data_IF_376472772303
#
_entry.id   IF_376472772303
#
_cell.length_a   1.000
_cell.length_b   1.000
_cell.length_c   1.000
_cell.angle_alpha   90.00
_cell.angle_beta   90.00
_cell.angle_gamma   90.00
#
_symmetry.space_group_name_H-M   'P 1'
#
loop_
_entity.id
_entity.type
_entity.pdbx_description
1 polymer ?
#
# COMPACT_ATOMS: atom_id res chain seq x y z
N UNK A 1 -2.79 16.92 19.14
CA UNK A 1 -3.29 17.23 17.99
C UNK A 1 -3.66 15.28 17.86
N UNK A 2 -5.22 15.95 17.40
CA UNK A 2 -5.93 14.50 17.44
C UNK A 2 -5.46 13.73 16.61
N UNK A 3 -5.53 12.29 17.10
CA UNK A 3 -5.08 11.19 16.86
C UNK A 3 -6.42 11.07 15.23
N UNK A 4 -7.52 11.32 15.36
CA UNK A 4 -8.10 11.55 14.00
C UNK A 4 -7.32 12.23 12.43
N UNK A 5 -6.80 13.47 12.76
CA UNK A 5 -6.22 14.54 12.34
C UNK A 5 -4.67 13.45 11.11
N UNK A 6 -4.33 12.85 12.21
CA UNK A 6 -3.16 11.55 11.69
C UNK A 6 -3.57 10.93 10.82
N UNK A 7 -4.22 10.08 11.23
CA UNK A 7 -5.02 9.14 10.42
C UNK A 7 -5.43 9.52 9.02
N UNK A 8 -6.43 10.39 8.90
CA UNK A 8 -7.00 10.92 8.13
C UNK A 8 -6.11 11.46 7.16
N UNK A 9 -5.08 11.99 7.40
CA UNK A 9 -3.92 12.57 6.53
C UNK A 9 -3.24 11.20 6.15
N UNK A 10 -2.59 10.23 6.39
CA UNK A 10 -2.15 8.97 5.90
C UNK A 10 -3.43 8.48 5.01
N UNK A 11 -4.09 8.01 5.32
CA UNK A 11 -5.76 7.67 4.23
C UNK A 11 -5.04 8.51 2.99
N UNK A 12 -5.55 9.83 3.29
CA UNK A 12 -5.24 10.49 1.74
C UNK A 12 -4.06 10.97 1.06
N UNK A 13 -2.80 10.49 2.05
CA UNK A 13 -1.67 10.16 0.59
C UNK A 13 -2.07 8.97 0.25
N UNK A 14 -2.05 8.07 0.77
CA UNK A 14 -1.98 6.88 0.20
C UNK A 14 -3.11 6.73 -1.02
N UNK A 15 -4.23 7.02 -0.96
CA UNK A 15 -5.47 7.57 -1.94
C UNK A 15 -4.72 8.19 -2.95
N UNK A 16 -4.18 9.59 -2.88
CA UNK A 16 -3.29 10.13 -3.52
C UNK A 16 -2.38 9.71 -4.28
N UNK A 17 -1.45 8.68 -3.51
CA UNK A 17 -0.24 7.54 -4.23
C UNK A 17 -0.97 6.68 -5.50
N UNK A 18 -2.14 6.21 -4.49
CA UNK A 18 -2.56 5.13 -5.60
C UNK A 18 -3.14 5.67 -7.14
N UNK A 19 -3.64 6.70 -6.95
CA UNK A 19 -4.41 7.42 -8.48
C UNK A 19 -3.00 8.03 -9.45
N UNK A 20 -2.21 8.53 -8.70
CA UNK A 20 -1.17 8.51 -9.39
C UNK A 20 -0.49 7.71 -9.76
N UNK A 21 -0.26 6.25 -9.59
CA UNK A 21 0.44 5.01 -9.79
C UNK A 21 -0.39 4.21 -10.80
N UNK A 22 -1.80 4.11 -10.53
CA UNK A 22 -2.49 2.70 -10.89
C UNK A 22 -3.51 3.72 -11.45
N UNK A 23 -2.93 4.75 -13.05
CA UNK A 23 -4.09 5.61 -14.20
C UNK A 23 -4.46 4.42 -14.70
N UNK A 24 -5.92 4.03 -15.19
CA UNK A 24 -6.80 5.42 -15.27
C UNK A 24 -7.67 5.49 -13.90
N UNK A 25 -7.66 4.26 -13.16
CA UNK A 25 -8.15 4.42 -11.71
C UNK A 25 -8.79 5.16 -10.76
N UNK A 26 -9.46 5.48 -9.99
CA UNK A 26 -9.36 6.73 -8.83
C UNK A 26 -9.79 5.82 -7.44
N UNK A 27 -9.03 5.99 -6.49
CA UNK A 27 -9.45 4.88 -5.10
C UNK A 27 -10.11 5.71 -3.95
N UNK A 28 -10.52 4.74 -3.23
CA UNK A 28 -10.81 5.31 -1.92
C UNK A 28 -10.51 4.14 -1.45
N UNK A 29 -9.71 4.75 0.10
CA UNK A 29 -8.57 4.38 1.36
C UNK A 29 -9.35 3.67 2.49
N UNK A 30 -9.08 3.23 2.74
CA UNK A 30 -9.67 2.64 4.56
C UNK A 30 -8.20 2.32 5.36
N UNK A 31 -8.00 2.41 6.63
CA UNK A 31 -6.74 2.09 7.31
C UNK A 31 -8.18 0.88 8.38
N UNK A 32 -7.84 -0.09 8.10
CA UNK A 32 -8.20 -1.41 8.97
C UNK A 32 -8.41 -1.04 10.32
N UNK A 33 -7.07 -1.30 10.62
CA UNK A 33 -6.34 -1.60 12.01
C UNK A 33 -6.23 0.01 12.53
N UNK A 34 -6.18 0.21 14.09
CA UNK A 34 -6.10 1.55 15.05
C UNK A 34 -4.33 1.94 14.59
N UNK A 35 -4.07 3.72 14.26
CA UNK A 35 -2.70 4.00 14.88
C UNK A 35 -3.40 4.36 16.43
N UNK A 36 -2.22 3.64 17.45
CA UNK A 36 -1.95 4.36 18.68
C UNK A 36 -1.39 5.65 18.96
N UNK A 37 -1.53 5.94 20.37
CA UNK A 37 -0.74 7.50 20.40
C UNK A 37 0.21 7.04 20.24
N UNK A 38 1.52 7.78 19.67
CA UNK A 38 2.74 7.65 19.17
C UNK A 38 3.56 7.29 18.15
N UNK A 39 2.25 7.00 16.74
CA UNK A 39 3.34 6.11 16.21
C UNK A 39 3.55 4.52 16.26
N UNK A 40 3.22 4.35 17.54
CA UNK A 40 3.53 3.14 18.06
C UNK A 40 2.32 2.07 17.50
N UNK A 41 2.61 1.27 16.03
CA UNK A 41 2.04 0.15 15.04
C UNK A 41 2.41 -1.20 15.33
N UNK A 42 2.18 -1.63 15.18
CA UNK A 42 3.16 -3.61 14.65
C UNK A 42 2.78 -3.62 13.29
N UNK A 43 1.78 -3.25 12.55
CA UNK A 43 1.51 -3.00 11.57
C UNK A 43 0.26 -2.01 10.96
N UNK A 44 0.42 -1.51 9.91
CA UNK A 44 -0.92 -0.67 9.39
C UNK A 44 -1.15 -1.34 8.21
N UNK A 45 -2.80 -1.75 8.23
CA UNK A 45 -3.54 -2.31 6.96
C UNK A 45 -4.03 -1.15 6.38
N UNK A 46 -4.13 -0.59 5.07
CA UNK A 46 -5.00 0.15 4.29
C UNK A 46 -5.17 -0.77 2.73
N UNK A 47 -6.63 -1.01 2.66
CA UNK A 47 -7.15 -1.79 2.14
C UNK A 47 -8.20 -0.27 1.06
N UNK A 48 -7.02 -0.18 -0.29
CA UNK A 48 -7.47 0.88 -1.54
C UNK A 48 -8.40 0.22 -2.46
N UNK A 49 -9.80 1.09 -2.12
CA UNK A 49 -11.06 0.28 -3.32
C UNK A 49 -10.80 1.14 -4.41
N UNK A 50 -10.73 -0.01 -5.33
CA UNK A 50 -10.35 0.57 -6.92
C UNK A 50 -11.85 1.53 -7.53
N UNK A 51 -11.84 2.44 -8.52
CA UNK A 51 -13.13 2.59 -9.02
C UNK A 51 -12.63 3.45 -10.40
N UNK A 52 -13.32 2.43 -11.31
CA UNK A 52 -13.46 3.54 -12.51
C UNK A 52 -13.45 4.84 -13.39
N UNK A 53 -13.02 5.33 -14.07
CA UNK A 53 -13.02 6.95 -14.68
C UNK A 53 -14.74 7.47 -14.34
N UNK A 54 -15.79 6.58 -14.46
CA UNK A 54 -16.85 6.59 -14.42
C UNK A 54 -17.34 6.40 -12.97
N UNK A 55 -16.80 6.36 -12.26
CA UNK A 55 -16.63 6.19 -10.67
C UNK A 55 -17.48 4.77 -10.18
N UNK A 56 -17.10 3.72 -11.16
CA UNK A 56 -18.00 2.44 -10.33
C UNK A 56 -16.83 1.68 -9.75
N UNK A 57 -17.16 1.02 -8.91
CA UNK A 57 -16.51 -0.55 -8.21
C UNK A 57 -15.78 -1.17 -9.21
N UNK A 58 -14.39 -1.44 -8.49
CA UNK A 58 -13.81 -2.40 -9.58
C UNK A 58 -13.02 -3.14 -8.45
N UNK A 59 -13.77 -4.07 -7.93
CA UNK A 59 -13.48 -4.95 -6.76
C UNK A 59 -12.12 -5.66 -7.12
N UNK A 60 -11.67 -6.24 -8.74
CA UNK A 60 -10.71 -7.23 -8.79
C UNK A 60 -9.73 -6.15 -9.42
N UNK A 61 -9.29 -4.69 -9.01
CA UNK A 61 -8.47 -4.00 -8.60
C UNK A 61 -8.01 -3.68 -7.42
N UNK A 62 -9.13 -3.70 -6.72
CA UNK A 62 -8.47 -3.74 -5.41
C UNK A 62 -7.25 -3.92 -4.83
N UNK A 63 -6.49 -3.41 -4.49
CA UNK A 63 -5.25 -3.22 -3.61
C UNK A 63 -5.02 -3.50 -1.97
N UNK A 64 -4.36 -4.53 -1.21
CA UNK A 64 -3.88 -4.19 0.01
C UNK A 64 -2.41 -3.84 -0.01
N UNK A 65 -2.65 -3.23 1.20
CA UNK A 65 -1.00 -2.40 1.50
C UNK A 65 -0.79 -2.52 2.96
N UNK A 66 0.13 -3.34 3.30
CA UNK A 66 0.56 -3.54 4.66
C UNK A 66 1.85 -2.62 4.93
N UNK A 67 2.15 -1.81 5.43
CA UNK A 67 3.22 -1.40 5.91
C UNK A 67 3.54 -1.38 7.63
N UNK A 68 4.94 -1.89 7.89
CA UNK A 68 5.37 -2.97 9.33
C UNK A 68 6.67 -2.08 9.48
N UNK A 69 7.09 -1.98 10.84
CA UNK A 69 8.28 -1.88 11.30
C UNK A 69 9.06 -2.96 11.45
N UNK A 70 10.16 -3.02 11.39
CA UNK A 70 11.58 -3.91 11.55
C UNK A 70 12.78 -2.89 12.10
N UNK A 71 12.63 -3.03 13.25
CA UNK A 71 13.82 -2.06 13.90
C UNK A 71 13.54 -0.65 13.36
N UNK A 72 14.02 0.25 13.16
CA UNK A 72 14.19 1.72 12.75
C UNK A 72 13.55 1.65 10.94
N UNK A 73 13.04 0.94 10.37
CA UNK A 73 12.75 0.42 9.02
C UNK A 73 11.60 0.48 8.84
N UNK A 74 11.19 0.90 7.86
CA UNK A 74 9.74 1.12 7.35
C UNK A 74 9.88 -0.13 6.42
N UNK A 75 8.75 -1.22 5.96
CA UNK A 75 8.89 -2.43 5.29
C UNK A 75 7.25 -2.23 4.91
N UNK A 76 7.23 -2.16 3.72
CA UNK A 76 5.87 -2.60 2.82
C UNK A 76 5.66 -3.95 2.22
N UNK A 77 4.37 -4.34 2.59
CA UNK A 77 4.05 -5.54 1.12
C UNK A 77 2.74 -4.52 0.03
N UNK A 78 2.69 -5.23 -0.94
CA UNK A 78 1.49 -4.79 -1.67
C UNK A 78 1.23 -5.93 -2.45
N UNK A 79 -0.15 -5.81 -2.77
CA UNK A 79 -0.55 -7.13 -3.15
C UNK A 79 -1.92 -7.02 -3.65
N UNK A 80 -2.80 -7.18 -4.68
CA UNK A 80 -3.83 -7.21 -5.12
C UNK A 80 -4.82 -8.65 -4.07
N UNK A 81 -6.00 -7.97 -3.51
CA UNK A 81 -6.73 -8.26 -2.27
C UNK A 81 -7.88 -9.37 -3.26
N UNK A 82 -8.00 -9.31 -4.85
CA UNK A 82 -8.57 -10.52 -5.14
C UNK A 82 -7.47 -11.81 -5.97
N UNK A 83 -6.69 -11.08 -6.92
CA UNK A 83 -5.97 -11.75 -7.30
C UNK A 83 -5.09 -12.35 -6.95
N UNK A 84 -5.16 -13.44 -5.65
CA UNK A 84 -4.30 -14.27 -4.83
C UNK A 84 -3.22 -14.70 -5.28
N UNK A 85 -3.54 -15.20 -6.68
CA UNK A 85 -2.23 -16.27 -6.92
C UNK A 85 -1.21 -15.14 -7.58
N UNK A 86 -1.84 -13.75 -7.75
CA UNK A 86 -0.81 -12.71 -8.79
C UNK A 86 0.85 -12.47 -7.51
N UNK A 87 2.26 -12.62 -8.20
CA UNK A 87 3.22 -12.01 -7.32
C UNK A 87 2.68 -10.78 -6.47
N UNK A 88 3.03 -10.93 -5.05
CA UNK A 88 3.35 -9.49 -4.45
C UNK A 88 4.85 -8.81 -4.27
N UNK A 89 4.74 -7.89 -4.44
CA UNK A 89 5.57 -6.66 -3.96
C UNK A 89 6.00 -6.36 -2.83
N UNK A 90 7.13 -6.99 -2.23
CA UNK A 90 7.62 -6.19 -0.77
C UNK A 90 8.54 -5.55 -1.26
N UNK A 91 8.85 -4.49 -0.43
CA UNK A 91 10.04 -2.94 -0.16
C UNK A 91 9.93 -2.89 1.06
N UNK A 92 11.09 -3.05 1.47
CA UNK A 92 12.18 -2.90 1.89
C UNK A 92 12.76 -1.89 1.31
N UNK A 93 14.57 -1.53 1.67
CA UNK A 93 15.47 -0.86 1.18
C UNK A 93 15.33 -0.83 -0.24
N UNK A 94 15.00 -2.13 -0.84
CA UNK A 94 14.63 -2.32 -2.36
C UNK A 94 13.30 -3.16 -2.73
N UNK A 95 12.76 -3.39 -3.59
CA UNK A 95 11.86 -3.92 -4.21
C UNK A 95 12.02 -5.23 -4.42
N UNK A 96 11.41 -6.33 -4.18
CA UNK A 96 11.35 -7.60 -4.38
C UNK A 96 10.00 -8.33 -4.41
N UNK A 97 10.13 -8.69 -5.78
CA UNK A 97 8.64 -9.55 -5.69
C UNK A 97 8.93 -10.92 -5.77
N UNK A 98 7.70 -11.45 -5.18
CA UNK A 98 7.61 -12.71 -4.70
C UNK A 98 6.47 -13.60 -5.15
N UNK A 99 6.20 -14.33 -5.51
CA UNK A 99 5.39 -15.67 -5.07
C UNK A 99 4.44 -15.32 -4.27
N UNK A 100 3.29 -15.03 -4.43
CA UNK A 100 1.93 -15.36 -3.58
C UNK A 100 1.87 -16.25 -2.35
N UNK A 101 2.33 -17.69 -2.87
CA UNK A 101 2.05 -18.60 -2.26
C UNK A 101 3.36 -19.31 -1.76
N UNK A 102 4.39 -19.57 -2.11
CA UNK A 102 5.42 -19.71 -1.63
C UNK A 102 6.76 -18.73 -1.22
N UNK A 103 6.25 -17.24 -1.41
CA UNK A 103 6.92 -16.26 -0.54
C UNK A 103 8.54 -16.35 -1.23
N UNK A 104 8.53 -16.84 -2.37
CA UNK A 104 10.27 -17.11 -2.90
C UNK A 104 10.33 -16.16 -4.32
N UNK A 105 11.30 -15.16 -4.12
CA UNK A 105 11.37 -14.18 -5.37
C UNK A 105 11.05 -14.40 -6.54
N UNK A 106 10.35 -14.04 -6.93
CA UNK A 106 10.09 -14.29 -8.99
C UNK A 106 10.62 -13.08 -9.63
N UNK A 107 10.24 -13.12 -10.62
CA UNK A 107 10.18 -12.16 -11.93
C UNK A 107 8.94 -11.25 -12.00
N UNK A 108 9.43 -9.97 -11.78
CA UNK A 108 8.23 -8.72 -12.05
C UNK A 108 7.59 -9.01 -13.18
N UNK A 109 6.17 -9.31 -12.45
CA UNK A 109 5.27 -8.68 -13.46
C UNK A 109 4.85 -7.61 -14.28
N UNK A 110 3.70 -7.67 -15.19
CA UNK A 110 3.75 -6.97 -16.22
C UNK A 110 2.82 -5.41 -15.85
N UNK A 111 2.48 -5.45 -14.53
CA UNK A 111 1.86 -4.77 -13.82
C UNK A 111 2.64 -3.80 -12.47
N UNK A 112 3.95 -4.77 -12.64
CA UNK A 112 5.15 -4.13 -11.80
C UNK A 112 5.34 -2.82 -11.79
N UNK A 113 5.48 -1.92 -12.37
CA UNK A 113 6.11 -1.32 -12.53
C UNK A 113 5.26 0.08 -11.70
N UNK A 114 3.59 -0.42 -12.03
CA UNK A 114 2.53 0.70 -11.18
C UNK A 114 3.11 0.50 -9.63
N UNK A 115 3.04 -0.73 -8.99
CA UNK A 115 3.38 -0.93 -7.52
C UNK A 115 4.36 -0.56 -7.62
N UNK A 116 5.39 -1.07 -7.82
CA UNK A 116 6.69 -0.04 -7.77
C UNK A 116 6.88 1.39 -7.50
N UNK A 117 6.41 1.91 -8.24
CA UNK A 117 6.25 2.93 -8.67
C UNK A 117 5.46 3.76 -7.02
N UNK A 118 4.15 3.09 -6.90
CA UNK A 118 3.12 3.21 -5.40
C UNK A 118 4.04 3.18 -4.46
N UNK A 119 4.78 2.14 -4.11
CA UNK A 119 5.46 1.70 -3.57
C UNK A 119 6.96 2.40 -3.23
N UNK A 120 7.46 3.19 -4.07
CA UNK A 120 8.70 4.21 -3.73
C UNK A 120 8.15 5.18 -2.94
N UNK A 121 7.08 5.77 -3.67
CA UNK A 121 6.22 6.75 -3.48
C UNK A 121 5.82 6.86 -2.02
N UNK A 122 5.10 5.70 -1.69
CA UNK A 122 4.82 5.69 -0.45
C UNK A 122 5.41 5.59 1.49
N UNK A 123 6.91 4.76 0.21
CA UNK A 123 7.71 4.54 1.24
C UNK A 123 8.43 5.38 1.88
N UNK A 124 8.75 6.55 0.92
CA UNK A 124 9.15 7.41 1.28
C UNK A 124 8.46 8.91 2.35
N UNK A 125 7.09 8.55 1.78
CA UNK A 125 6.21 9.18 3.03
C UNK A 125 6.05 9.04 4.14
N UNK A 126 5.71 7.49 4.03
CA UNK A 126 5.54 6.91 5.95
C UNK A 126 7.23 6.73 6.32
N UNK A 127 8.45 7.05 5.62
CA UNK A 127 9.34 7.31 6.37
C UNK A 127 10.15 8.83 6.93
N UNK A 128 8.85 9.50 6.53
CA UNK A 128 8.71 10.87 6.44
C UNK A 128 7.63 11.21 8.45
N UNK A 129 6.70 10.38 7.99
CA UNK A 129 5.11 10.31 8.87
C UNK A 129 5.28 9.83 10.12
N UNK A 130 6.17 8.34 9.87
CA UNK A 130 5.73 7.26 10.94
C UNK A 130 7.03 7.05 11.55
N UNK A 131 8.44 7.56 11.15
CA UNK A 131 9.94 7.70 12.33
C UNK A 131 9.61 8.48 13.34
#
# INVERSE_FOLDING_TARGET
MHTSDSKDSLIAEVAKAADLCMNPYVHSVFLENQLFDNNDFDDLIFKIQCRNIDGEREESMDIELEVYKSGNEINMTISWKSLIDNPILWQGKHAVWMDSSSGVKCEKPSYGNHFESLARRLRTFFKASLS
#
